data_IF_606538800084
#
_entry.id   IF_606538800084
#
_cell.length_a   1.000
_cell.length_b   1.000
_cell.length_c   1.000
_cell.angle_alpha   90.00
_cell.angle_beta   90.00
_cell.angle_gamma   90.00
#
_symmetry.space_group_name_H-M   'P 1'
#
loop_
_entity.id
_entity.type
_entity.pdbx_description
1 polymer ?
#
# COMPACT_ATOMS: atom_id res chain seq x y z
N UNK A 1 3.65 23.00 29.56
CA UNK A 1 2.84 21.90 28.43
C UNK A 1 2.00 20.77 29.18
N UNK A 2 0.87 20.89 28.73
CA UNK A 2 -0.47 20.16 29.13
C UNK A 2 -0.09 18.94 28.90
N UNK A 3 0.32 18.06 29.40
CA UNK A 3 0.06 16.32 28.83
C UNK A 3 -1.16 16.37 27.75
N UNK A 4 -0.65 15.27 27.08
CA UNK A 4 -1.53 15.05 26.08
C UNK A 4 -2.58 14.23 26.53
N UNK A 5 -3.62 14.31 26.85
CA UNK A 5 -5.06 13.22 27.22
C UNK A 5 -4.55 11.89 27.27
N UNK A 6 -4.29 10.96 27.93
CA UNK A 6 -4.21 9.44 27.54
C UNK A 6 -4.93 8.93 25.97
N UNK A 7 -6.56 9.09 26.58
CA UNK A 7 -7.01 8.41 25.22
C UNK A 7 -6.81 9.34 23.89
N UNK A 8 -6.80 10.40 23.58
CA UNK A 8 -5.65 10.76 22.00
C UNK A 8 -4.89 10.19 21.98
N UNK A 9 -3.68 9.97 23.05
CA UNK A 9 -2.66 9.06 22.19
C UNK A 9 -2.56 7.97 22.19
N UNK A 10 -3.76 7.21 23.26
CA UNK A 10 -3.96 5.40 22.84
C UNK A 10 -4.20 5.83 21.14
N UNK A 11 -5.44 6.53 20.36
CA UNK A 11 -6.20 6.57 19.15
C UNK A 11 -5.37 7.02 17.98
N UNK A 12 -4.13 7.79 18.55
CA UNK A 12 -3.00 8.14 17.56
C UNK A 12 -1.81 7.12 17.25
N UNK A 13 -1.86 5.91 18.38
CA UNK A 13 -1.38 5.10 18.73
C UNK A 13 -1.78 3.81 17.44
N UNK A 14 -3.03 3.89 17.71
CA UNK A 14 -4.28 2.71 17.02
C UNK A 14 -4.31 3.04 15.64
N UNK A 15 -4.18 4.30 15.17
CA UNK A 15 -4.29 5.02 13.81
C UNK A 15 -2.86 4.57 13.01
N UNK A 16 -1.81 4.77 13.82
CA UNK A 16 -0.55 4.39 13.06
C UNK A 16 -0.19 3.42 13.38
N UNK A 17 -0.60 2.34 14.32
CA UNK A 17 -0.49 0.67 13.42
C UNK A 17 -1.62 0.40 12.57
N UNK A 18 -2.96 0.84 12.47
CA UNK A 18 -3.50 -0.02 11.17
C UNK A 18 -3.40 1.10 10.07
N UNK A 19 -2.54 2.52 10.13
CA UNK A 19 -1.75 2.78 8.61
C UNK A 19 -0.42 1.69 8.51
N UNK A 20 0.27 0.93 9.34
CA UNK A 20 1.40 0.20 9.17
C UNK A 20 1.09 -1.13 8.84
N UNK A 21 0.72 -1.71 9.33
CA UNK A 21 -0.72 -2.97 9.07
C UNK A 21 -1.34 -2.79 7.59
N UNK A 22 -1.72 -1.52 6.90
CA UNK A 22 -2.23 -1.53 5.48
C UNK A 22 -1.09 -1.18 4.46
N UNK A 23 -0.07 -0.68 4.99
CA UNK A 23 1.28 -0.44 3.83
C UNK A 23 1.82 -2.08 3.84
N UNK A 24 1.93 -2.50 5.29
CA UNK A 24 2.32 -4.41 5.12
C UNK A 24 1.40 -5.11 4.09
N UNK A 25 0.42 -4.93 4.30
CA UNK A 25 -0.23 -5.93 3.61
C UNK A 25 -0.41 -4.99 1.73
N UNK A 26 -0.23 -4.11 1.70
CA UNK A 26 -0.14 -3.78 0.05
C UNK A 26 1.25 -3.61 -0.03
N UNK A 27 2.25 -3.37 0.46
CA UNK A 27 3.53 -4.46 -0.34
C UNK A 27 3.56 -5.87 -0.47
N UNK A 28 2.84 -6.89 0.42
CA UNK A 28 2.72 -8.21 0.20
C UNK A 28 2.14 -8.32 -0.55
N UNK A 29 0.80 -8.03 -1.22
CA UNK A 29 -0.67 -7.91 -2.02
C UNK A 29 0.14 -7.30 -2.91
N UNK A 30 0.67 -6.42 -3.52
CA UNK A 30 1.50 -5.95 -4.58
C UNK A 30 2.73 -6.45 -5.39
N UNK A 31 3.49 -6.98 -4.47
CA UNK A 31 4.72 -8.15 -5.15
C UNK A 31 3.84 -9.13 -5.74
N UNK A 32 3.28 -10.17 -4.91
CA UNK A 32 2.33 -10.78 -5.01
C UNK A 32 1.51 -11.03 -6.85
N UNK A 33 0.97 -9.61 -6.83
CA UNK A 33 0.31 -9.29 -7.75
C UNK A 33 0.94 -8.87 -9.66
N UNK A 34 2.31 -8.34 -8.93
CA UNK A 34 3.23 -8.15 -9.77
C UNK A 34 3.55 -9.63 -10.13
N UNK A 35 4.23 -10.47 -9.22
CA UNK A 35 4.66 -12.00 -9.52
C UNK A 35 3.53 -12.33 -10.31
N UNK A 36 2.52 -12.42 -10.14
CA UNK A 36 1.43 -13.11 -10.79
C UNK A 36 1.43 -12.04 -12.08
N UNK A 37 1.25 -10.91 -12.68
CA UNK A 37 1.82 -10.70 -14.05
C UNK A 37 2.73 -10.78 -14.92
N UNK A 38 3.66 -10.52 -13.89
CA UNK A 38 5.09 -11.06 -14.89
C UNK A 38 5.40 -12.35 -14.34
N UNK A 39 4.98 -13.81 -14.32
CA UNK A 39 4.85 -14.67 -14.54
C UNK A 39 4.12 -15.07 -16.11
N UNK A 40 2.71 -14.78 -15.74
CA UNK A 40 1.45 -15.11 -16.77
C UNK A 40 2.02 -14.13 -18.17
N UNK A 41 2.19 -13.06 -18.19
CA UNK A 41 3.19 -12.55 -19.54
C UNK A 41 4.09 -13.30 -20.12
N UNK A 42 5.35 -14.48 -19.43
CA UNK A 42 5.82 -15.34 -20.13
C UNK A 42 5.39 -16.55 -20.50
N UNK A 43 4.03 -16.67 -20.15
CA UNK A 43 3.24 -17.82 -20.54
C UNK A 43 2.30 -17.91 -21.72
N UNK A 44 2.19 -16.31 -22.61
CA UNK A 44 1.89 -15.94 -23.32
C UNK A 44 2.24 -15.24 -24.70
N UNK A 45 2.00 -15.79 -25.99
CA UNK A 45 2.57 -14.89 -26.91
C UNK A 45 1.71 -14.12 -27.84
N UNK A 46 1.07 -13.94 -27.53
CA UNK A 46 -0.35 -12.82 -27.81
C UNK A 46 0.15 -11.70 -27.70
N UNK A 47 0.68 -10.92 -28.50
CA UNK A 47 1.03 -9.64 -28.03
C UNK A 47 0.18 -8.58 -27.40
N UNK A 48 -1.22 -8.70 -27.91
CA UNK A 48 -2.31 -7.94 -26.85
C UNK A 48 -2.12 -8.18 -25.51
N UNK A 49 -2.34 -9.21 -25.13
CA UNK A 49 -2.19 -10.19 -23.89
C UNK A 49 -1.09 -9.94 -23.01
N UNK A 50 0.25 -9.77 -23.98
CA UNK A 50 1.23 -9.70 -22.74
C UNK A 50 1.45 -7.52 -22.91
N UNK A 51 0.56 -7.22 -24.16
CA UNK A 51 0.27 -5.68 -23.47
C UNK A 51 -0.54 -5.37 -22.43
N UNK A 52 -1.80 -6.38 -21.86
CA UNK A 52 -2.91 -6.40 -20.95
C UNK A 52 -2.17 -6.82 -19.89
N UNK A 53 -0.96 -7.53 -19.42
CA UNK A 53 -0.56 -8.19 -18.38
C UNK A 53 0.81 -6.70 -18.53
N UNK A 54 1.43 -6.31 -18.69
CA UNK A 54 2.31 -4.90 -18.73
C UNK A 54 1.33 -3.52 -18.35
N UNK A 55 0.59 -3.28 -18.94
CA UNK A 55 -0.66 -2.61 -18.33
C UNK A 55 -0.94 -2.60 -17.08
N UNK A 56 -1.18 -3.91 -16.27
CA UNK A 56 -1.85 -4.21 -15.35
C UNK A 56 -0.64 -3.98 -14.42
N UNK A 57 0.82 -4.76 -14.55
CA UNK A 57 2.09 -4.25 -13.81
C UNK A 57 1.93 -3.09 -13.07
N UNK A 58 2.26 -2.10 -14.11
CA UNK A 58 1.94 -0.56 -13.97
C UNK A 58 0.48 -0.01 -12.76
N UNK A 59 -0.67 -0.87 -13.33
CA UNK A 59 -1.57 -0.10 -12.05
C UNK A 59 -1.48 -0.89 -11.01
N UNK A 60 -0.86 -2.21 -10.47
CA UNK A 60 -0.67 -2.48 -9.53
C UNK A 60 0.39 -2.31 -8.78
N UNK A 61 1.67 -1.50 -9.45
CA UNK A 61 3.15 -0.63 -8.86
C UNK A 61 2.37 0.26 -8.64
N UNK A 62 1.61 1.12 -8.84
CA UNK A 62 0.99 2.54 -8.62
C UNK A 62 -0.26 2.42 -7.46
N UNK A 63 -1.42 1.67 -7.52
CA UNK A 63 -2.03 1.36 -6.61
C UNK A 63 -1.10 1.13 -5.23
N UNK A 64 -0.17 -0.11 -5.17
CA UNK A 64 0.69 -0.18 -3.65
C UNK A 64 1.47 0.58 -3.48
N UNK A 65 1.81 2.12 -4.00
CA UNK A 65 2.85 2.63 -4.00
C UNK A 65 1.53 3.79 -2.93
N UNK A 66 0.25 4.01 -4.00
CA UNK A 66 -0.72 5.06 -2.96
C UNK A 66 -0.83 4.39 -1.80
N UNK A 67 -1.60 3.34 -1.97
CA UNK A 67 -2.08 2.54 -0.06
C UNK A 67 -0.55 2.34 0.68
N UNK A 68 0.71 2.47 0.29
CA UNK A 68 1.71 2.58 0.62
C UNK A 68 1.77 3.90 1.80
N UNK A 69 1.64 4.84 0.61
CA UNK A 69 1.92 6.15 1.16
C UNK A 69 0.44 6.43 1.97
N UNK A 70 -0.30 6.60 1.86
CA UNK A 70 -1.51 6.57 2.76
C UNK A 70 -1.49 6.67 4.23
N UNK A 71 -0.92 4.78 4.33
CA UNK A 71 -0.32 4.70 5.72
C UNK A 71 0.60 5.40 6.23
N UNK A 72 1.49 5.57 5.90
CA UNK A 72 2.59 6.33 6.57
C UNK A 72 2.15 7.63 6.44
N UNK A 73 1.08 8.38 5.90
CA UNK A 73 0.59 9.79 6.28
C UNK A 73 -0.26 9.75 7.38
N UNK A 74 -0.80 9.18 7.54
CA UNK A 74 -1.55 8.73 9.06
C UNK A 74 -0.73 9.39 10.49
N UNK A 75 0.41 8.87 10.54
CA UNK A 75 1.23 9.49 11.84
C UNK A 75 1.12 11.04 11.84
N UNK A 76 1.48 11.36 10.57
CA UNK A 76 1.93 12.55 10.02
C UNK A 76 0.29 14.02 10.70
N UNK A 77 -0.74 13.67 10.24
CA UNK A 77 -1.81 14.12 10.00
C UNK A 77 -2.25 14.07 12.16
N UNK A 78 -1.96 12.59 12.61
CA UNK A 78 -2.29 12.68 13.81
C UNK A 78 -1.52 13.25 15.31
N UNK A 79 -0.10 13.36 14.81
CA UNK A 79 0.70 14.19 15.48
C UNK A 79 0.56 16.10 15.47
N UNK A 80 -0.54 16.49 14.54
CA UNK A 80 -1.05 17.56 14.36
C UNK A 80 -2.08 18.31 15.46
N UNK A 81 -2.38 17.07 16.26
CA UNK A 81 -3.75 17.30 17.37
C UNK A 81 -3.28 17.04 18.59
#
# INVERSE_FOLDING_TARGET
MAATPQVISDMQTLLTNAGHWIAGIATAGGGTLLGYHALSRNFVEDPQMVAHHTASMRKVVVGTVIVIAAGLIVPIFTHQF
#
